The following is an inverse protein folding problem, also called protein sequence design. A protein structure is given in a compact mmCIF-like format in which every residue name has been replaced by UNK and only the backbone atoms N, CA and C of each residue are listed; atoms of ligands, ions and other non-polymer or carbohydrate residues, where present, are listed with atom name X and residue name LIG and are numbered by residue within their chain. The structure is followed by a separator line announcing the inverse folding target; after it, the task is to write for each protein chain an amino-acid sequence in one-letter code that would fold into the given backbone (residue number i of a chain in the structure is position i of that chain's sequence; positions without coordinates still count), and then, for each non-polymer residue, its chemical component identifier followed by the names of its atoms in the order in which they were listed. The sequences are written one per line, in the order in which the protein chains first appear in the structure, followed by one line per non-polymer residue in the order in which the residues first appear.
data_IF_945529607167
#
_entry.id   IF_945529607167
#
_cell.length_a   1.000
_cell.length_b   1.000
_cell.length_c   1.000
_cell.angle_alpha   90.00
_cell.angle_beta   90.00
_cell.angle_gamma   90.00
#
_symmetry.space_group_name_H-M   'P 1'
#
loop_
_entity.id
_entity.type
_entity.pdbx_description
1 polymer ?
#
# COMPACT_ATOMS: atom_id res chain seq x y z
N UNK A 1 9.25 -2.15 -23.33
CA UNK A 1 8.97 -2.76 -22.39
C UNK A 1 8.11 -3.19 -21.31
N UNK A 2 8.68 -2.52 -19.98
CA UNK A 2 8.11 -2.39 -18.88
C UNK A 2 6.83 -1.54 -18.51
N UNK A 3 6.83 -0.43 -19.25
CA UNK A 3 5.19 0.43 -19.62
C UNK A 3 4.40 -0.96 -20.30
N UNK A 4 4.88 -1.44 -21.57
CA UNK A 4 3.78 -2.54 -22.20
C UNK A 4 3.52 -2.93 -21.12
N UNK A 5 4.32 -3.92 -20.43
CA UNK A 5 3.67 -4.71 -19.25
C UNK A 5 2.87 -3.81 -17.96
N UNK A 6 2.72 -3.08 -17.17
CA UNK A 6 2.06 -1.74 -16.78
C UNK A 6 0.76 -1.47 -17.65
N UNK A 7 0.89 -1.40 -19.00
CA UNK A 7 -0.82 -1.79 -19.90
C UNK A 7 -1.51 -2.61 -19.76
N UNK A 8 -0.61 -3.74 -19.97
CA UNK A 8 -1.01 -4.99 -19.87
C UNK A 8 -1.44 -5.47 -18.86
N UNK A 9 -1.25 -4.99 -17.21
CA UNK A 9 -1.87 -5.22 -16.29
C UNK A 9 -0.98 -6.61 -16.15
N UNK A 10 0.33 -7.38 -16.49
CA UNK A 10 1.30 -8.00 -15.86
C UNK A 10 2.81 -7.03 -15.47
N UNK A 11 2.92 -6.17 -14.77
CA UNK A 11 4.18 -5.88 -14.36
C UNK A 11 4.46 -6.33 -13.46
N UNK A 12 4.10 -7.22 -12.79
CA UNK A 12 4.08 -7.78 -11.19
C UNK A 12 5.33 -9.32 -11.68
N UNK A 13 4.57 -10.01 -12.79
CA UNK A 13 5.28 -11.38 -13.30
C UNK A 13 6.91 -10.14 -14.03
N UNK A 14 6.74 -9.46 -15.09
CA UNK A 14 7.92 -8.99 -15.41
C UNK A 14 9.09 -8.42 -13.73
N UNK A 15 8.17 -8.26 -12.96
CA UNK A 15 8.68 -7.68 -12.07
C UNK A 15 9.79 -9.03 -11.13
N UNK A 16 8.83 -10.01 -10.95
CA UNK A 16 9.53 -11.19 -10.93
C UNK A 16 10.55 -11.48 -11.23
N UNK A 17 10.84 -11.44 -12.95
CA UNK A 17 11.49 -12.32 -14.07
C UNK A 17 12.75 -10.74 -13.70
N UNK A 18 12.71 -9.87 -13.70
CA UNK A 18 13.52 -8.51 -13.57
C UNK A 18 14.39 -8.86 -12.54
N UNK A 19 13.61 -9.27 -11.25
CA UNK A 19 14.58 -9.23 -10.32
C UNK A 19 16.13 -9.84 -10.27
N UNK A 20 16.98 -9.20 -9.64
CA UNK A 20 18.43 -9.68 -9.98
C UNK A 20 19.36 -9.97 -11.58
N UNK A 21 18.37 -9.77 -12.61
CA UNK A 21 18.53 -10.03 -13.98
C UNK A 21 18.71 -9.18 -15.16
N UNK A 22 18.18 -8.23 -14.61
CA UNK A 22 18.01 -7.40 -15.47
C UNK A 22 17.45 -5.99 -15.15
N UNK A 23 17.95 -4.50 -15.69
CA UNK A 23 17.14 -3.55 -14.94
C UNK A 23 15.60 -3.24 -15.43
N UNK A 24 14.79 -3.17 -14.50
CA UNK A 24 13.21 -2.66 -14.89
C UNK A 24 12.71 -1.34 -15.29
N UNK A 25 13.56 -0.44 -15.52
CA UNK A 25 12.82 1.08 -15.81
C UNK A 25 12.04 1.83 -15.28
N UNK A 26 11.68 2.90 -15.99
CA UNK A 26 10.91 3.96 -14.50
C UNK A 26 9.83 3.79 -14.53
N UNK A 27 9.36 3.01 -14.87
CA UNK A 27 7.85 2.18 -14.68
C UNK A 27 7.50 1.28 -13.65
N UNK A 28 9.14 0.83 -12.85
CA UNK A 28 9.12 0.08 -11.90
C UNK A 28 7.74 0.25 -10.96
N UNK A 29 7.28 1.04 -10.27
CA UNK A 29 5.91 1.15 -9.26
C UNK A 29 4.88 0.48 -10.29
N UNK A 30 5.06 -0.47 -11.11
CA UNK A 30 3.65 -0.99 -11.78
C UNK A 30 3.36 -1.91 -11.40
N UNK A 31 4.70 -2.72 -10.77
CA UNK A 31 4.51 -4.27 -10.21
C UNK A 31 3.37 -4.41 -8.93
N UNK A 32 2.96 -3.64 -8.44
CA UNK A 32 2.00 -3.72 -7.26
C UNK A 32 0.61 -2.92 -7.58
N UNK A 33 0.69 -2.37 -9.08
CA UNK A 33 -0.51 -1.89 -9.24
C UNK A 33 -1.07 -3.29 -9.86
N UNK A 34 -0.56 -3.46 -10.75
CA UNK A 34 -0.90 -4.89 -11.79
C UNK A 34 -1.28 -5.98 -10.78
N UNK A 35 -0.96 -5.91 -9.87
CA UNK A 35 -0.96 -7.14 -8.74
C UNK A 35 -2.62 -6.80 -8.17
N UNK A 36 -2.77 -5.34 -8.13
CA UNK A 36 -4.10 -4.71 -7.31
C UNK A 36 -5.22 -5.03 -8.15
N UNK A 37 -5.01 -4.25 -9.87
CA UNK A 37 -5.90 -4.35 -10.48
C UNK A 37 -6.32 -6.11 -11.38
N UNK A 38 -4.87 -7.04 -11.02
CA UNK A 38 -5.54 -8.55 -11.20
C UNK A 38 -6.66 -8.65 -10.42
N UNK A 39 -6.04 -8.30 -8.93
CA UNK A 39 -7.20 -9.04 -7.71
C UNK A 39 -8.65 -7.95 -7.62
N UNK A 40 -8.75 -6.92 -8.34
CA UNK A 40 -10.01 -6.36 -8.82
C UNK A 40 -10.89 -6.95 -9.96
N UNK A 41 -10.27 -7.24 -10.88
CA UNK A 41 -10.57 -8.00 -12.10
C UNK A 41 -11.10 -9.08 -11.39
N UNK A 42 -10.28 -9.94 -10.65
CA UNK A 42 -10.78 -11.36 -10.14
C UNK A 42 -11.64 -11.31 -9.01
N UNK A 43 -12.08 -10.78 -8.12
CA UNK A 43 -12.82 -10.53 -7.24
C UNK A 43 -13.69 -10.05 -7.09
N UNK A 44 -14.86 -9.74 -8.35
CA UNK A 44 -15.97 -10.12 -8.31
C UNK A 44 -16.84 -11.13 -8.60
N UNK A 45 -15.48 -12.21 -9.53
CA UNK A 45 -15.90 -13.69 -9.75
C UNK A 45 -15.94 -14.71 -8.72
N UNK A 46 -14.76 -14.52 -7.41
CA UNK A 46 -15.04 -14.92 -6.16
C UNK A 46 -16.55 -14.59 -5.51
N UNK A 47 -16.55 -13.96 -5.76
CA UNK A 47 -17.93 -13.15 -4.77
C UNK A 47 -19.37 -13.95 -5.88
N UNK A 48 -19.07 -13.90 -7.03
CA UNK A 48 -20.47 -14.31 -7.72
C UNK A 48 -20.58 -15.84 -7.77
N UNK A 49 -19.39 -16.70 -7.53
CA UNK A 49 -19.29 -18.36 -7.29
C UNK A 49 -18.87 -18.65 -6.18
N UNK A 50 -18.73 -17.53 -5.13
CA UNK A 50 -18.34 -18.15 -3.69
C UNK A 50 -18.70 -17.31 -2.28
N UNK A 51 -20.16 -16.72 -2.97
CA UNK A 51 -20.40 -15.39 -1.75
C UNK A 51 -20.62 -16.26 -0.95
N UNK A 52 -21.37 -17.22 -0.58
CA UNK A 52 -21.95 -18.18 0.69
C UNK A 52 -20.42 -18.44 1.74
N UNK A 53 -19.47 -18.67 0.95
CA UNK A 53 -18.47 -19.03 1.38
C UNK A 53 -17.48 -18.06 1.37
N UNK A 54 -17.15 -17.27 0.82
CA UNK A 54 -16.36 -15.91 0.78
C UNK A 54 -15.51 -15.36 1.52
N UNK A 55 -15.82 -15.64 3.46
CA UNK A 55 -15.01 -16.00 4.27
C UNK A 55 -14.05 -16.82 4.23
N UNK A 56 -14.88 -18.21 4.10
CA UNK A 56 -14.17 -18.96 4.57
C UNK A 56 -12.88 -19.24 3.12
N UNK A 57 -13.35 -18.72 2.05
CA UNK A 57 -12.28 -18.91 0.67
C UNK A 57 -11.54 -17.90 0.81
N UNK A 58 -11.79 -16.43 1.93
CA UNK A 58 -10.96 -15.88 1.20
C UNK A 58 -9.18 -16.23 2.87
N UNK A 59 -10.47 -16.55 3.65
CA UNK A 59 -9.66 -17.35 5.33
C UNK A 59 -8.59 -18.40 4.80
N UNK A 60 -8.96 -19.62 4.24
CA UNK A 60 -8.16 -20.49 3.50
C UNK A 60 -6.92 -19.56 2.29
N UNK A 61 -7.68 -19.11 1.55
CA UNK A 61 -6.11 -18.47 0.54
C UNK A 61 -4.89 -17.66 1.44
N UNK A 62 -5.37 -16.60 2.49
CA UNK A 62 -4.40 -16.10 3.19
C UNK A 62 -3.90 -17.23 4.00
N UNK A 63 -4.68 -18.05 4.57
CA UNK A 63 -3.75 -19.45 5.43
C UNK A 63 -2.47 -19.82 4.74
N UNK A 64 -2.86 -20.38 3.30
CA UNK A 64 -2.25 -20.82 2.60
C UNK A 64 -1.07 -19.76 1.46
N UNK A 65 -1.03 -18.38 2.00
CA UNK A 65 -0.42 -17.64 1.78
C UNK A 65 0.69 -17.58 2.93
N UNK A 66 -0.04 -17.12 3.75
CA UNK A 66 1.16 -16.75 5.08
C UNK A 66 1.72 -18.18 5.19
N UNK A 67 1.45 -19.34 5.29
CA UNK A 67 2.71 -20.56 5.43
C UNK A 67 3.22 -21.21 3.94
N UNK A 68 3.77 -20.40 2.90
CA UNK A 68 4.22 -20.76 1.99
C UNK A 68 5.34 -19.73 2.11
N UNK A 69 6.49 -20.06 1.78
CA UNK A 69 7.98 -19.17 1.85
C UNK A 69 8.03 -19.00 0.16
N UNK A 70 7.93 -17.28 0.35
CA UNK A 70 7.84 -16.96 -0.94
C UNK A 70 9.11 -16.73 -1.82
N UNK A 71 9.10 -17.20 -2.83
CA UNK A 71 9.73 -17.14 -3.64
C UNK A 71 9.76 -15.79 -4.68
N UNK A 72 10.59 -15.26 -5.42
CA UNK A 72 10.11 -13.83 -6.03
C UNK A 72 9.09 -13.56 -6.65
N UNK A 73 8.56 -14.97 -7.39
CA UNK A 73 7.64 -14.68 -8.08
C UNK A 73 6.37 -14.61 -7.00
N UNK A 74 6.33 -15.16 -5.53
CA UNK A 74 5.45 -15.54 -4.65
C UNK A 74 5.20 -14.34 -4.16
N UNK A 75 5.87 -13.19 -4.43
CA UNK A 75 5.94 -11.85 -3.56
C UNK A 75 5.06 -10.91 -4.52
N UNK A 76 5.27 -11.50 -5.58
CA UNK A 76 4.86 -10.41 -7.17
C UNK A 76 3.35 -11.18 -7.24
N UNK A 77 2.25 -12.09 -6.56
CA UNK A 77 1.46 -12.52 -6.81
C UNK A 77 0.99 -12.35 -5.19
N UNK A 78 1.24 -12.06 -4.09
CA UNK A 78 0.99 -11.78 -3.07
C UNK A 78 -0.36 -11.23 -2.93
N UNK A 79 -1.65 -11.98 -2.28
CA UNK A 79 -2.92 -11.12 -2.46
C UNK A 79 -3.22 -11.22 -1.00
N UNK A 80 -2.70 -11.47 0.15
CA UNK A 80 -3.00 -12.12 1.76
C UNK A 80 -2.99 -10.50 2.39
N UNK A 81 -2.45 -9.50 2.25
CA UNK A 81 -2.73 -8.26 2.46
C UNK A 81 -4.21 -7.45 2.42
N UNK A 82 -4.26 -8.02 0.96
CA UNK A 82 -5.50 -7.49 0.56
C UNK A 82 -7.05 -8.50 1.11
N UNK A 83 -6.99 -9.55 1.39
CA UNK A 83 -7.90 -10.41 1.54
C UNK A 83 -8.30 -10.14 3.15
N UNK A 84 -7.35 -9.82 3.80
CA UNK A 84 -6.99 -9.58 5.63
C UNK A 84 -8.24 -8.14 5.26
N UNK A 85 -7.74 -6.89 4.50
CA UNK A 85 -8.77 -5.93 4.97
C UNK A 85 -9.76 -6.10 4.31
N UNK A 86 -10.18 -7.15 3.39
CA UNK A 86 -11.33 -7.34 3.20
C UNK A 86 -12.15 -7.82 4.04
N UNK A 87 -11.57 -9.02 4.80
CA UNK A 87 -11.98 -9.62 5.97
C UNK A 87 -12.34 -9.47 7.47
N UNK A 88 -11.40 -7.65 7.57
CA UNK A 88 -11.78 -6.44 8.32
C UNK A 88 -12.98 -5.70 7.67
N UNK A 89 -13.47 -5.91 6.48
CA UNK A 89 -14.32 -4.87 6.37
C UNK A 89 -15.65 -5.50 6.29
N UNK A 90 -15.68 -7.19 5.81
CA UNK A 90 -16.65 -8.08 6.17
C UNK A 90 -17.21 -7.89 7.53
N UNK A 91 -15.76 -7.97 8.40
CA UNK A 91 -15.85 -8.15 9.91
C UNK A 91 -16.43 -6.88 10.78
N UNK A 92 -16.75 -5.23 10.63
CA UNK A 92 -16.73 -4.50 11.00
C UNK A 92 -18.44 -4.30 10.43
N UNK A 93 -18.96 -5.01 10.23
CA UNK A 93 -20.58 -5.06 10.52
C UNK A 93 -21.29 -6.21 10.91
N UNK A 94 -20.29 -6.51 11.79
CA UNK A 94 -20.77 -7.36 12.79
C UNK A 94 -20.83 -6.85 14.01
N UNK A 95 -21.76 -7.39 15.47
CA UNK A 95 -21.32 -6.38 16.82
C UNK A 95 -19.98 -7.08 17.17
N UNK A 96 -19.49 -8.58 17.22
CA UNK A 96 -18.87 -9.07 17.74
C UNK A 96 -17.18 -7.89 17.50
N UNK A 97 -17.38 -7.14 16.50
CA UNK A 97 -15.93 -6.10 15.72
C UNK A 97 -16.10 -5.38 17.29
N UNK A 98 -16.90 -5.06 17.83
CA UNK A 98 -16.56 -4.05 19.38
C UNK A 98 -15.82 -4.72 19.99
N UNK A 99 -16.29 -6.05 19.77
CA UNK A 99 -15.69 -6.62 21.35
C UNK A 99 -13.92 -6.69 21.47
N UNK A 100 -13.19 -6.49 20.07
CA UNK A 100 -12.01 -6.21 19.78
C UNK A 100 -11.42 -4.56 20.00
N UNK A 101 -11.87 -3.99 20.14
CA UNK A 101 -11.88 -2.15 20.36
C UNK A 101 -10.56 -2.20 21.03
N UNK A 102 -9.47 -1.78 20.44
CA UNK A 102 -8.19 -1.62 21.48
C UNK A 102 -8.39 -0.66 21.95
N UNK A 103 -9.42 -0.09 23.23
CA UNK A 103 -9.93 1.00 24.17
C UNK A 103 -8.52 1.23 25.34
N UNK A 104 -7.54 -0.32 25.63
CA UNK A 104 -6.07 0.62 26.21
C UNK A 104 -5.28 1.46 25.60
N UNK A 105 -5.46 1.34 24.19
CA UNK A 105 -4.67 1.98 23.65
C UNK A 105 -4.59 3.69 24.20
N UNK A 106 -5.84 4.24 24.34
CA UNK A 106 -6.05 5.07 24.78
C UNK A 106 -5.66 5.58 26.29
N UNK A 107 -5.47 4.56 27.12
CA UNK A 107 -5.45 4.59 28.57
C UNK A 107 -4.43 4.91 29.10
N UNK A 108 -3.16 5.30 28.18
CA UNK A 108 -2.00 6.31 28.63
C UNK A 108 -1.86 7.49 27.03
N UNK A 109 -1.62 8.51 27.25
CA UNK A 109 -0.98 9.44 26.08
C UNK A 109 -0.08 8.96 25.07
N UNK A 110 0.72 7.87 25.69
CA UNK A 110 1.69 7.68 24.79
C UNK A 110 2.02 6.05 24.40
N UNK A 111 0.44 4.98 24.98
CA UNK A 111 0.28 3.66 24.36
C UNK A 111 0.23 3.69 23.00
N UNK A 112 -0.46 4.44 22.20
CA UNK A 112 -1.18 4.37 21.06
C UNK A 112 0.49 4.86 20.11
N UNK A 113 0.94 5.94 20.31
CA UNK A 113 2.20 6.09 19.73
C UNK A 113 3.55 5.02 19.89
N UNK A 114 3.59 4.17 20.86
CA UNK A 114 4.24 3.37 21.25
C UNK A 114 4.04 1.84 20.74
N UNK A 115 3.18 1.94 20.62
CA UNK A 115 2.24 0.34 19.71
C UNK A 115 3.05 0.97 18.33
N UNK A 116 2.57 1.73 17.77
CA UNK A 116 2.37 2.70 16.13
C UNK A 116 4.51 2.22 15.98
N UNK A 117 5.27 2.92 16.72
CA UNK A 117 6.72 2.61 16.75
C UNK A 117 6.80 1.13 17.30
N UNK A 118 6.68 0.20 18.11
CA UNK A 118 6.85 -0.68 18.28
C UNK A 118 6.53 -1.65 16.80
N UNK A 119 5.27 -1.70 16.13
CA UNK A 119 4.86 -2.25 15.06
C UNK A 119 5.76 -1.55 13.59
N UNK A 120 6.17 -0.53 13.35
CA UNK A 120 6.96 0.06 12.73
C UNK A 120 8.32 -0.56 12.96
N UNK A 121 9.06 -0.78 14.11
CA UNK A 121 9.94 -1.38 14.02
C UNK A 121 10.17 -2.74 13.72
N UNK A 122 9.32 -3.61 14.34
CA UNK A 122 9.19 -5.33 13.84
C UNK A 122 9.05 -5.33 12.43
N UNK A 123 8.30 -3.98 11.83
CA UNK A 123 8.57 -3.95 10.17
C UNK A 123 9.79 -3.63 9.19
N UNK A 124 10.50 -3.13 9.92
CA UNK A 124 11.92 -2.40 9.76
C UNK A 124 12.75 -4.03 10.19
N UNK A 125 12.81 -4.52 11.32
CA UNK A 125 13.33 -5.37 11.78
C UNK A 125 13.08 -7.15 10.79
N UNK A 126 11.90 -7.27 10.33
CA UNK A 126 11.49 -8.09 9.14
C UNK A 126 12.08 -7.86 7.92
N UNK A 127 12.06 -6.89 7.50
CA UNK A 127 12.75 -6.26 6.46
C UNK A 127 13.76 -5.88 6.05
N UNK A 128 14.63 -5.47 6.92
CA UNK A 128 16.34 -5.07 7.15
C UNK A 128 17.14 -6.08 6.93
N UNK A 129 16.59 -7.45 6.69
CA UNK A 129 17.46 -8.73 5.87
C UNK A 129 18.88 -8.54 6.32
N UNK A 130 18.86 -8.67 7.71
CA UNK A 130 20.94 -9.00 8.08
C UNK A 130 21.04 -10.19 7.05
N UNK A 131 22.10 -11.18 7.03
CA UNK A 131 22.40 -11.69 6.70
C UNK A 131 22.33 -13.28 7.72
N UNK A 132 22.17 -12.42 9.07
CA UNK A 132 21.74 -13.26 10.07
C UNK A 132 20.49 -13.72 10.58
N UNK A 133 19.76 -13.16 9.96
CA UNK A 133 18.30 -13.21 10.26
C UNK A 133 17.33 -14.25 8.97
N UNK A 134 18.05 -14.82 8.27
CA UNK A 134 17.67 -15.97 7.24
C UNK A 134 16.79 -17.11 8.15
N UNK A 135 16.68 -16.61 9.88
CA UNK A 135 16.32 -17.89 10.25
C UNK A 135 14.53 -17.69 10.20
N UNK A 136 14.18 -16.73 9.88
CA UNK A 136 12.82 -17.18 9.63
C UNK A 136 12.21 -17.32 7.80
N UNK A 137 11.78 -18.36 7.76
CA UNK A 137 11.25 -18.51 6.22
C UNK A 137 10.36 -17.86 6.06
N UNK A 138 9.26 -17.49 6.99
CA UNK A 138 7.82 -16.60 6.59
C UNK A 138 8.04 -14.75 7.20
N UNK A 139 9.41 -14.37 7.19
CA UNK A 139 9.66 -13.39 7.25
C UNK A 139 8.53 -12.13 6.83
N UNK A 140 8.63 -12.37 4.91
CA UNK A 140 7.24 -11.63 4.04
C UNK A 140 5.92 -12.01 4.45
N UNK A 141 6.01 -13.26 4.88
CA UNK A 141 4.03 -13.46 5.04
C UNK A 141 4.00 -12.87 6.65
N UNK A 142 5.14 -12.22 7.48
CA UNK A 142 4.88 -11.74 9.08
C UNK A 142 4.01 -10.45 8.70
N UNK A 143 4.56 -9.42 7.28
CA UNK A 143 4.40 -7.99 7.51
C UNK A 143 2.99 -7.79 6.80
N UNK A 144 2.24 -9.05 6.24
CA UNK A 144 0.69 -8.96 6.05
C UNK A 144 -0.02 -8.63 7.03
N UNK A 145 0.00 -9.60 8.58
CA UNK A 145 -0.48 -9.40 9.45
C UNK A 145 -0.16 -8.28 10.50
N UNK A 146 0.97 -7.64 10.29
CA UNK A 146 1.25 -6.81 10.90
C UNK A 146 0.57 -5.26 10.52
N UNK A 147 0.58 -5.31 9.35
CA UNK A 147 -0.46 -4.42 8.25
C UNK A 147 -1.66 -4.32 8.71
N UNK A 148 -2.61 -5.95 8.59
CA UNK A 148 -3.77 -6.07 8.91
C UNK A 148 -3.95 -5.32 10.51
N UNK A 149 -3.03 -5.62 11.61
CA UNK A 149 -3.45 -4.90 12.88
C UNK A 149 -3.51 -3.48 13.13
N UNK A 150 -2.52 -2.76 11.76
CA UNK A 150 -2.61 -1.33 11.68
C UNK A 150 -3.94 -1.16 11.31
N UNK A 151 -4.48 -1.62 10.20
CA UNK A 151 -5.37 -1.67 9.53
C UNK A 151 -6.80 -1.35 10.48
N UNK A 152 -6.74 -2.64 11.05
CA UNK A 152 -7.98 -3.03 12.17
C UNK A 152 -7.87 -1.56 12.78
N UNK A 153 -7.07 -1.69 13.94
CA UNK A 153 -6.69 -0.39 14.73
C UNK A 153 -7.23 1.30 14.15
N UNK A 154 -6.88 1.69 12.71
CA UNK A 154 -7.34 2.57 12.20
C UNK A 154 -8.62 2.70 11.67
N UNK A 155 -9.64 1.44 11.53
CA UNK A 155 -10.53 1.23 10.90
C UNK A 155 -12.10 1.53 11.80
N UNK A 156 -11.40 1.76 13.51
CA UNK A 156 -12.42 1.89 14.37
C UNK A 156 -12.33 3.95 14.33
N UNK A 157 -11.66 4.52 13.68
CA UNK A 157 -11.73 5.67 13.41
C UNK A 157 -11.45 6.59 14.83
N UNK A 158 -10.98 6.34 15.69
CA UNK A 158 -11.22 6.65 17.29
C UNK A 158 -9.83 7.31 17.54
N UNK A 159 -8.81 7.60 16.76
CA UNK A 159 -7.66 8.30 17.44
C UNK A 159 -6.94 7.59 17.84
N UNK A 160 -6.52 6.25 17.94
CA UNK A 160 -5.62 5.02 18.89
C UNK A 160 -4.37 5.27 18.73
N UNK A 161 -3.71 5.67 17.60
CA UNK A 161 -1.96 5.76 17.44
C UNK A 161 -1.42 6.54 18.08
N UNK A 162 -2.27 8.08 17.71
CA UNK A 162 -1.65 9.33 18.10
C UNK A 162 -3.20 10.60 18.24
N UNK A 163 -2.82 11.82 19.38
CA UNK A 163 -3.50 12.45 19.30
C UNK A 163 -3.67 13.49 18.85
N UNK A 164 -4.65 14.66 18.19
CA UNK A 164 -4.69 15.39 17.24
C UNK A 164 -3.86 16.33 17.21
N UNK A 165 -2.62 16.38 16.50
CA UNK A 165 -0.75 17.30 16.81
C UNK A 165 -0.93 17.67 15.59
N UNK A 166 0.02 18.65 15.45
CA UNK A 166 0.73 19.00 13.98
C UNK A 166 1.22 17.65 13.55
N UNK A 167 1.85 16.82 14.05
CA UNK A 167 2.81 15.46 13.42
C UNK A 167 1.73 15.07 12.84
N UNK A 168 0.48 14.67 13.16
CA UNK A 168 -0.91 13.93 12.74
C UNK A 168 -1.12 14.61 11.53
N UNK A 169 -1.34 16.09 11.57
CA UNK A 169 -2.03 16.66 10.69
C UNK A 169 -0.88 16.12 9.41
N UNK A 170 0.47 16.11 9.30
CA UNK A 170 1.85 16.31 8.59
C UNK A 170 1.41 14.74 8.19
N UNK A 171 1.34 13.65 8.53
CA UNK A 171 1.32 12.16 8.60
C UNK A 171 0.09 12.09 7.85
N UNK A 172 -1.08 12.66 7.60
CA UNK A 172 -2.38 12.76 7.03
C UNK A 172 -2.27 13.30 5.89
N UNK A 173 -1.86 14.55 6.02
CA UNK A 173 -1.32 15.32 4.61
C UNK A 173 -0.28 14.12 3.79
N UNK A 174 0.76 13.85 4.15
CA UNK A 174 1.93 12.44 3.36
C UNK A 174 0.62 11.47 2.77
N UNK A 175 -0.05 10.64 4.02
CA UNK A 175 -0.99 9.77 3.68
C UNK A 175 -2.09 9.68 2.51
N UNK A 176 -2.26 11.09 2.80
CA UNK A 176 -3.59 11.52 1.69
C UNK A 176 -2.88 11.68 0.26
N UNK A 177 -1.64 12.04 0.63
CA UNK A 177 -0.84 11.83 -1.32
C UNK A 177 -0.06 10.35 -1.35
N UNK A 178 0.07 9.47 -0.61
CA UNK A 178 0.56 8.61 -0.58
C UNK A 178 0.30 7.71 -2.06
N UNK A 179 -0.52 7.87 -2.35
CA UNK A 179 -1.09 7.22 -3.93
C UNK A 179 0.43 7.95 -5.39
N UNK A 180 -0.22 9.47 -5.04
CA UNK A 180 0.62 10.35 -6.15
C UNK A 180 2.27 9.55 -5.89
N UNK A 181 2.31 9.89 -4.40
CA UNK A 181 3.82 9.89 -4.29
C UNK A 181 4.71 8.71 -4.66
N UNK A 182 3.90 7.35 -4.38
CA UNK A 182 4.45 5.79 -5.29
C UNK A 182 4.28 6.08 -6.49
N UNK A 183 3.78 7.11 -7.35
CA UNK A 183 3.85 6.77 -8.50
C UNK A 183 4.64 7.73 -9.19
N UNK A 184 5.66 8.66 -8.54
CA UNK A 184 6.07 9.58 -8.73
C UNK A 184 7.37 9.57 -8.45
N UNK A 185 7.75 8.74 -7.25
CA UNK A 185 9.07 8.67 -6.81
C UNK A 185 9.87 8.09 -7.74
N UNK A 186 9.73 6.86 -8.37
CA UNK A 186 10.87 6.73 -9.38
C UNK A 186 10.64 7.41 -10.27
N UNK A 187 10.05 7.74 -11.61
CA UNK A 187 10.29 9.04 -12.07
C UNK A 187 11.14 10.46 -11.78
N UNK A 188 11.25 10.74 -10.05
CA UNK A 188 11.54 11.80 -10.17
C UNK A 188 12.96 11.68 -9.91
N UNK A 189 13.44 10.19 -9.19
CA UNK A 189 14.28 10.12 -9.08
C UNK A 189 15.19 9.84 -10.66
N UNK A 190 14.94 9.44 -11.42
CA UNK A 190 15.36 9.27 -12.69
C UNK A 190 15.64 11.53 -13.33
N UNK A 191 14.54 11.59 -13.09
CA UNK A 191 14.83 13.20 -13.39
C UNK A 191 15.74 13.98 -12.71
N UNK A 192 15.59 13.64 -11.51
CA UNK A 192 16.89 14.66 -10.24
C UNK A 192 18.29 13.77 -10.95
N UNK A 193 18.36 12.51 -11.18
CA UNK A 193 19.92 12.09 -11.93
C UNK A 193 19.71 12.72 -13.00
N UNK A 194 19.01 12.83 -13.91
CA UNK A 194 19.55 13.64 -15.33
C UNK A 194 19.75 15.31 -14.78
N UNK A 195 19.07 15.52 -13.85
CA UNK A 195 19.70 16.89 -13.54
C UNK A 195 21.05 17.14 -13.25
N UNK A 196 21.02 16.46 -11.88
CA UNK A 196 22.58 16.48 -11.63
C UNK A 196 23.73 15.99 -12.36
N UNK A 197 23.37 15.52 -13.45
CA UNK A 197 24.07 14.79 -14.74
C UNK A 197 24.28 15.80 -15.60
N UNK A 198 23.47 16.64 -16.21
CA UNK A 198 23.55 17.45 -17.03
C UNK A 198 24.66 19.28 -16.33
N UNK A 199 24.18 19.16 -14.96
CA UNK A 199 24.26 19.83 -14.05
C UNK A 199 26.30 19.65 -13.97
N UNK A 200 26.50 18.65 -13.74
CA UNK A 200 28.13 18.24 -13.30
C UNK A 200 28.56 16.95 -14.07
N UNK A 201 28.94 16.86 -15.05
CA UNK A 201 28.84 15.49 -16.13
C UNK A 201 30.22 14.68 -15.06
N UNK A 202 30.73 15.03 -15.29
CA UNK A 202 32.26 14.70 -14.55
C UNK A 202 31.65 14.22 -12.59
N UNK A 203 30.73 14.43 -12.38
CA UNK A 203 30.53 13.93 -10.63
C UNK A 203 29.90 12.33 -10.80
N UNK A 204 30.80 11.65 -10.34
CA UNK A 204 30.87 10.11 -10.05
C UNK A 204 30.01 10.39 -8.64
N UNK A 205 28.48 10.17 -9.01
CA UNK A 205 27.73 10.02 -7.41
C UNK A 205 28.30 9.77 -6.29
N UNK A 206 29.30 10.87 -5.87
CA UNK A 206 29.69 10.38 -4.47
C UNK A 206 28.52 10.20 -3.49
N UNK A 207 28.84 10.35 -1.98
CA UNK A 207 28.52 10.68 -0.43
C UNK A 207 28.03 11.78 -0.48
N UNK A 208 29.04 12.84 -1.26
CA UNK A 208 28.79 14.36 -1.09
C UNK A 208 27.72 15.03 -1.33
N UNK A 209 27.30 14.14 -2.48
CA UNK A 209 25.69 14.71 -3.37
C UNK A 209 24.76 14.44 -2.97
N UNK A 210 24.86 13.58 -1.96
CA UNK A 210 23.85 12.31 -1.33
C UNK A 210 22.74 14.06 -0.84
N UNK A 211 22.98 15.07 0.13
CA UNK A 211 21.63 15.93 0.01
C UNK A 211 21.22 16.58 -1.11
N UNK A 212 21.43 17.09 -1.52
CA UNK A 212 21.75 17.85 -2.71
C UNK A 212 20.71 17.24 -3.71
N UNK A 213 21.19 15.36 -3.69
CA UNK A 213 20.13 14.72 -4.98
C UNK A 213 18.95 14.27 -3.75
N UNK A 214 18.68 14.58 -2.36
CA UNK A 214 17.84 13.91 -1.92
C UNK A 214 16.84 15.28 -1.68
N UNK A 215 17.42 16.25 -1.65
CA UNK A 215 16.75 18.05 -1.65
C UNK A 215 15.93 18.17 -3.03
N UNK A 216 16.54 17.66 -4.15
CA UNK A 216 16.19 17.56 -5.75
C UNK A 216 15.34 16.91 -5.90
N UNK A 217 15.16 15.25 -5.36
CA UNK A 217 13.96 14.56 -5.42
C UNK A 217 12.84 15.02 -4.68
N UNK A 218 12.85 15.53 -3.23
CA UNK A 218 12.03 15.53 -2.47
C UNK A 218 11.17 16.63 -3.06
N UNK A 219 11.79 17.77 -3.29
CA UNK A 219 11.39 19.31 -3.84
C UNK A 219 10.37 18.16 -5.07
N UNK A 220 10.79 17.56 -6.39
CA UNK A 220 10.12 17.19 -7.37
C UNK A 220 8.94 16.11 -6.67
N UNK A 221 9.19 15.30 -5.90
CA UNK A 221 7.72 14.69 -5.72
C UNK A 221 7.03 15.02 -4.86
N UNK A 222 7.67 16.23 -4.30
CA UNK A 222 6.32 17.22 -3.06
C UNK A 222 5.82 18.07 -4.22
N UNK A 223 5.93 18.74 -5.23
CA UNK A 223 5.30 19.60 -6.42
C UNK A 223 4.24 18.78 -6.91
N UNK A 224 5.09 17.75 -7.53
CA UNK A 224 4.59 16.25 -8.01
C UNK A 224 3.34 15.91 -7.38
N UNK A 225 3.62 15.37 -6.51
CA UNK A 225 2.18 15.02 -5.60
C UNK A 225 1.52 15.67 -5.20
N UNK A 226 1.87 17.43 -4.96
CA UNK A 226 0.50 18.02 -4.84
C UNK A 226 -0.62 18.64 -5.93
N UNK A 227 0.80 18.22 -7.12
CA UNK A 227 -0.06 18.70 -8.39
C UNK A 227 -1.32 18.06 -9.10
N UNK A 228 -0.79 17.12 -8.90
CA UNK A 228 -1.37 15.55 -9.07
C UNK A 228 -2.80 15.66 -8.29
N UNK A 229 -2.76 15.46 -6.66
CA UNK A 229 -3.52 15.30 -5.89
C UNK A 229 -4.64 16.58 -5.88
N UNK A 230 -4.52 17.61 -6.47
CA UNK A 230 -5.29 18.61 -6.57
C UNK A 230 -5.86 18.61 -8.17
N UNK A 231 -5.37 18.49 -8.76
CA UNK A 231 -5.67 18.45 -10.01
C UNK A 231 -6.34 17.28 -10.97
N UNK A 232 -5.87 16.25 -10.30
CA UNK A 232 -5.87 14.95 -10.61
C UNK A 232 -6.66 14.05 -9.66
N UNK A 233 -6.26 13.54 -8.61
CA UNK A 233 -7.13 12.86 -8.09
C UNK A 233 -7.74 12.65 -7.53
N UNK A 234 -8.14 14.18 -6.61
CA UNK A 234 -9.21 14.82 -5.69
C UNK A 234 -10.61 14.78 -7.00
N UNK A 235 -10.26 15.54 -8.14
CA UNK A 235 -11.51 16.02 -8.97
C UNK A 235 -12.41 14.48 -9.53
N UNK A 236 -11.70 13.34 -9.49
CA UNK A 236 -11.27 12.38 -10.16
C UNK A 236 -12.29 11.19 -9.11
N UNK A 237 -11.92 11.40 -7.76
CA UNK A 237 -12.84 10.47 -6.94
C UNK A 237 -13.56 11.41 -6.83
N UNK A 238 -13.94 12.41 -6.13
CA UNK A 238 -15.34 13.22 -5.90
C UNK A 238 -16.26 12.49 -7.14
N UNK A 239 -15.60 12.86 -8.45
CA UNK A 239 -16.72 11.91 -9.63
C UNK A 239 -16.72 10.96 -9.39
N UNK A 240 -16.48 9.93 -9.40
CA UNK A 240 -16.75 8.63 -8.95
C UNK A 240 -17.41 8.20 -7.73
N UNK A 241 -17.07 8.90 -6.91
CA UNK A 241 -17.90 8.38 -5.72
C UNK A 241 -19.69 9.30 -6.00
N UNK A 242 -19.59 10.21 -6.63
CA UNK A 242 -21.01 11.01 -7.09
C UNK A 242 -21.54 9.87 -8.22
N UNK A 243 -20.85 9.68 -8.89
CA UNK A 243 -21.53 8.41 -9.85
C UNK A 243 -22.04 7.40 -8.76
N UNK A 244 -21.23 6.62 -7.98
CA UNK A 244 -21.09 5.53 -7.25
C UNK A 244 -22.64 5.79 -6.65
N UNK A 245 -22.77 7.07 -5.89
CA UNK A 245 -24.12 7.76 -5.29
C UNK A 245 -25.42 7.60 -5.71
N UNK A 246 -25.52 8.15 -6.91
CA UNK A 246 -26.08 8.19 -8.00
C UNK A 246 -26.81 6.82 -8.80
N UNK A 247 -25.68 6.10 -8.54
CA UNK A 247 -26.05 4.12 -8.64
C UNK A 247 -26.79 3.65 -7.78
N UNK A 248 -26.83 3.93 -6.87
CA UNK A 248 -27.27 3.12 -4.96
C UNK A 248 -28.55 3.99 -4.71
N UNK A 249 -28.98 5.31 -5.16
CA UNK A 249 -29.70 5.71 -5.01
C UNK A 249 -30.99 5.36 -6.08
N UNK A 250 -30.54 5.25 -7.22
CA UNK A 250 -31.48 4.56 -8.22
C UNK A 250 -31.60 3.01 -8.41
N UNK A 251 -31.07 2.53 -7.86
CA UNK A 251 -31.17 1.00 -7.46
C UNK A 251 -32.22 1.18 -6.02
N UNK A 252 -32.10 1.48 -5.31
CA UNK A 252 -32.85 1.64 -4.00
C UNK A 252 -34.20 2.29 -4.39
N UNK A 253 -34.53 3.35 -5.30
CA UNK A 253 -35.82 3.88 -6.07
C UNK A 253 -36.52 2.76 -6.54
N UNK A 254 -35.80 1.75 -7.38
CA UNK A 254 -36.29 0.95 -8.54
C UNK A 254 -37.35 -0.64 -7.65
N UNK A 255 -36.64 -0.41 -6.45
CA UNK A 255 -37.48 -1.33 -5.40
C UNK A 255 -38.95 -1.28 -4.76
N UNK A 256 -39.66 -1.58 -5.97
CA UNK A 256 -41.22 -1.30 -4.91
C UNK A 256 -41.25 -2.02 -3.96
N UNK A 257 -41.67 -1.25 -3.05
CA UNK A 257 -42.61 -1.90 -1.57
C UNK A 257 -43.55 -2.64 -1.49
#
# INVERSE_FOLDING_TARGET
EATIAGILQVANFRFAAAWGNFPYGASFVYWSLSLEEQFYILFPFVIWFGRRYLVYILAAAIVVQLVQTRSMLGLAVRTDALMMGILIALWSARDSYHLVEPVFLKARPWAGFAFLCGVILCLVALSAGGKDLVIVPLRWSLISPLCAVLVLVASYNNDYLMPDNTLKRVLLWVGSRSYVIYLCHVPAFFTTREIMHRLNPETKFASDDFWVFTAIAAGIIVVCSELNYRLLETPLRRRGARIAGEMLARRKGATPA
#
